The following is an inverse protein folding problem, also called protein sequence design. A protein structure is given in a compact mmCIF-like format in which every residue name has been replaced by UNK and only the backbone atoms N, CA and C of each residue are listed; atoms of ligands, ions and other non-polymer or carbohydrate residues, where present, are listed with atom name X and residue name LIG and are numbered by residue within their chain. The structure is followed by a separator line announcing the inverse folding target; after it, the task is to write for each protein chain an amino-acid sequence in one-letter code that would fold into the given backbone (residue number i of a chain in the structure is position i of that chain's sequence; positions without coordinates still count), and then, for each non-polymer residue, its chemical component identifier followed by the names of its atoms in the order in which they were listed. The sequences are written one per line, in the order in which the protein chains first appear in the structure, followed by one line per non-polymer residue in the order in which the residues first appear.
data_IF_981440732387
#
_entry.id   IF_981440732387
#
_cell.length_a   1.000
_cell.length_b   1.000
_cell.length_c   1.000
_cell.angle_alpha   90.00
_cell.angle_beta   90.00
_cell.angle_gamma   90.00
#
_symmetry.space_group_name_H-M   'P 1'
#
loop_
_entity.id
_entity.type
_entity.pdbx_description
1 polymer ?
#
# COMPACT_ATOMS: atom_id res chain seq x y z
N UNK A 1 40.96 3.23 13.63
CA UNK A 1 39.56 4.14 12.93
C UNK A 1 38.75 2.67 12.00
N UNK A 2 37.87 2.50 13.21
CA UNK A 2 37.13 0.98 12.69
C UNK A 2 35.29 1.58 11.90
N UNK A 3 35.55 1.74 10.79
CA UNK A 3 34.63 1.56 9.72
C UNK A 3 34.07 0.71 9.97
N UNK A 4 32.93 0.48 10.85
CA UNK A 4 31.81 -0.89 11.26
C UNK A 4 31.02 -0.06 9.94
N UNK A 5 31.23 -1.09 8.94
CA UNK A 5 30.57 -1.25 7.72
C UNK A 5 28.59 -1.55 8.36
N UNK A 6 27.92 -0.63 8.17
CA UNK A 6 26.57 -1.26 8.84
C UNK A 6 25.71 -1.26 7.75
N UNK A 7 25.72 -3.00 7.47
CA UNK A 7 25.18 -4.07 6.34
C UNK A 7 23.69 -3.17 6.47
N UNK A 8 22.79 -2.82 5.50
CA UNK A 8 21.64 -2.39 5.89
C UNK A 8 20.93 -3.35 5.85
N UNK A 9 20.15 -3.87 6.72
CA UNK A 9 19.56 -4.74 7.37
C UNK A 9 18.64 -5.39 6.31
N UNK A 10 18.74 -6.52 5.38
CA UNK A 10 17.94 -7.05 4.30
C UNK A 10 16.36 -6.69 4.61
N UNK A 11 16.04 -7.39 5.99
CA UNK A 11 14.64 -7.77 6.33
C UNK A 11 14.25 -6.45 6.37
N UNK A 12 14.86 -5.43 7.23
CA UNK A 12 13.63 -4.29 7.21
C UNK A 12 13.93 -3.32 6.12
N UNK A 13 14.56 -4.13 4.95
CA UNK A 13 15.00 -3.13 3.41
C UNK A 13 13.18 -3.87 2.89
N UNK A 14 12.72 -4.88 2.97
CA UNK A 14 12.05 -6.22 2.49
C UNK A 14 10.74 -5.51 3.11
N UNK A 15 10.96 -5.26 4.89
CA UNK A 15 9.55 -4.71 5.39
C UNK A 15 9.25 -3.32 4.59
N UNK A 16 10.30 -2.27 4.88
CA UNK A 16 9.71 -1.19 3.86
C UNK A 16 9.46 -1.25 2.46
N UNK A 17 9.97 -2.31 1.69
CA UNK A 17 9.53 -2.05 0.40
C UNK A 17 7.96 -3.21 -0.05
N UNK A 18 7.64 -4.01 1.05
CA UNK A 18 6.34 -4.71 1.23
C UNK A 18 5.27 -3.20 1.67
N UNK A 19 5.79 -2.09 2.85
CA UNK A 19 4.74 -1.41 3.21
C UNK A 19 4.72 -0.35 1.74
N UNK A 20 5.63 -0.41 0.93
CA UNK A 20 5.41 0.92 -0.17
C UNK A 20 4.85 0.20 -1.60
N UNK A 21 4.60 -1.27 -1.41
CA UNK A 21 3.52 -1.72 -2.62
C UNK A 21 2.49 -1.83 -1.90
N UNK A 22 1.92 -1.57 -0.67
CA UNK A 22 0.18 -1.76 -0.49
C UNK A 22 -0.69 -0.46 -1.23
N UNK A 23 0.18 0.44 -1.57
CA UNK A 23 -0.75 1.14 -2.15
C UNK A 23 -0.88 1.25 -3.51
N UNK A 24 -0.22 1.11 -4.13
CA UNK A 24 -0.17 0.79 -5.83
C UNK A 24 -0.80 -0.41 -6.43
N UNK A 25 -0.89 -1.36 -4.99
CA UNK A 25 -1.39 -2.73 -5.15
C UNK A 25 -3.27 -2.56 -5.06
N UNK A 26 -3.42 -1.94 -4.28
CA UNK A 26 -4.87 -1.49 -4.07
C UNK A 26 -5.29 -0.53 -5.01
N UNK A 27 -4.30 0.48 -5.48
CA UNK A 27 -5.08 1.45 -6.61
C UNK A 27 -5.25 0.23 -8.01
N UNK A 28 -4.04 -0.56 -8.48
CA UNK A 28 -4.40 -1.14 -9.59
C UNK A 28 -5.21 -2.13 -9.37
N UNK A 29 -6.13 -3.01 -8.07
CA UNK A 29 -7.39 -3.28 -7.92
C UNK A 29 -8.37 -2.83 -8.28
N UNK A 30 -8.24 -1.56 -7.69
CA UNK A 30 -9.83 -0.27 -7.80
C UNK A 30 -9.74 -0.56 -9.95
N UNK A 31 -8.50 0.32 -10.04
CA UNK A 31 -8.53 0.32 -12.16
C UNK A 31 -8.73 -0.86 -12.56
N UNK A 32 -8.35 -2.20 -11.81
CA UNK A 32 -8.69 -3.46 -12.95
C UNK A 32 -10.17 -3.43 -13.31
N UNK A 33 -11.22 -3.43 -11.43
CA UNK A 33 -12.62 -3.67 -11.25
C UNK A 33 -12.90 -2.42 -12.10
N UNK A 34 -12.64 -1.33 -11.94
CA UNK A 34 -13.27 0.20 -12.61
C UNK A 34 -13.35 -0.30 -13.87
N UNK A 35 -12.24 -0.45 -14.58
CA UNK A 35 -12.28 -0.64 -15.79
C UNK A 35 -13.05 -1.70 -16.95
N UNK A 36 -12.84 -2.99 -16.33
CA UNK A 36 -13.72 -4.03 -16.39
C UNK A 36 -15.18 -3.79 -16.76
N UNK A 37 -15.59 -3.22 -15.94
CA UNK A 37 -17.32 -2.96 -14.97
C UNK A 37 -17.75 -1.86 -16.03
N UNK A 38 -16.89 -0.55 -16.08
CA UNK A 38 -16.97 0.31 -16.90
C UNK A 38 -17.55 -0.30 -18.50
N UNK A 39 -16.55 -1.09 -18.81
CA UNK A 39 -16.77 -1.72 -20.37
C UNK A 39 -17.36 -2.53 -20.39
N UNK A 40 -18.17 -3.71 -19.67
CA UNK A 40 -19.46 -4.55 -19.21
C UNK A 40 -20.40 -3.44 -19.20
N UNK A 41 -20.81 -2.37 -18.80
CA UNK A 41 -21.87 -1.67 -18.23
C UNK A 41 -22.10 -0.75 -18.92
N UNK A 42 -20.73 -0.04 -20.21
CA UNK A 42 -20.88 1.02 -20.98
C UNK A 42 -20.90 2.50 -20.42
N UNK A 43 -20.58 2.45 -18.80
CA UNK A 43 -20.54 3.32 -18.23
C UNK A 43 -19.07 4.31 -18.43
N UNK A 44 -18.34 4.57 -19.23
CA UNK A 44 -17.24 4.59 -19.06
C UNK A 44 -16.98 5.95 -19.32
N UNK A 45 -16.58 7.27 -18.32
CA UNK A 45 -15.57 6.46 -17.23
C UNK A 45 -16.03 6.46 -16.31
N UNK A 46 -16.90 6.62 -15.93
CA UNK A 46 -17.55 7.13 -14.15
C UNK A 46 -17.34 5.49 -13.28
N UNK A 47 -17.54 4.70 -13.20
CA UNK A 47 -17.36 3.30 -12.36
C UNK A 47 -15.13 3.29 -12.68
N UNK A 48 -14.64 3.56 -13.32
CA UNK A 48 -13.78 3.55 -13.20
C UNK A 48 -12.86 4.71 -11.93
N UNK A 49 -13.54 6.10 -11.99
CA UNK A 49 -13.79 6.98 -11.33
C UNK A 49 -13.82 6.33 -9.81
N UNK A 50 -14.69 5.95 -10.25
CA UNK A 50 -15.16 5.92 -8.24
C UNK A 50 -14.44 4.93 -7.41
N UNK A 51 -14.42 3.39 -8.32
CA UNK A 51 -13.25 2.38 -8.17
C UNK A 51 -11.64 2.81 -8.18
N UNK A 52 -11.56 4.10 -8.81
CA UNK A 52 -10.07 4.36 -8.07
C UNK A 52 -9.92 4.74 -7.20
N UNK A 53 -11.21 6.03 -7.13
CA UNK A 53 -11.21 6.57 -6.01
C UNK A 53 -11.20 6.20 -4.32
N UNK A 54 -11.89 4.47 -4.49
CA UNK A 54 -12.38 3.39 -3.62
C UNK A 54 -10.88 2.92 -3.40
N UNK A 55 -9.96 2.27 -4.44
CA UNK A 55 -8.81 2.32 -4.34
C UNK A 55 -7.80 2.94 -3.51
N UNK A 56 -7.47 4.07 -3.69
CA UNK A 56 -7.00 4.93 -3.31
C UNK A 56 -6.92 5.23 -1.78
N UNK A 57 -8.84 5.53 -1.25
CA UNK A 57 -8.74 5.25 0.00
C UNK A 57 -8.69 3.96 0.58
N UNK A 58 -8.69 3.02 0.12
CA UNK A 58 -8.70 1.24 0.55
C UNK A 58 -7.00 1.77 0.94
N UNK A 59 -6.25 1.31 0.25
CA UNK A 59 -5.02 1.53 0.23
C UNK A 59 -4.56 2.17 1.44
N UNK A 60 -4.89 3.74 1.11
CA UNK A 60 -4.22 4.57 2.12
C UNK A 60 -4.45 4.03 3.89
N UNK A 61 -5.61 3.59 4.03
CA UNK A 61 -6.38 3.30 4.96
C UNK A 61 -5.74 1.61 5.37
N UNK A 62 -5.21 0.90 4.52
CA UNK A 62 -4.19 -0.64 4.56
C UNK A 62 -3.21 -0.11 4.89
N UNK A 63 -2.38 1.36 3.85
CA UNK A 63 -1.13 1.57 4.72
C UNK A 63 -0.94 2.19 6.03
N UNK A 64 -1.88 3.24 6.40
CA UNK A 64 -1.93 3.56 8.34
C UNK A 64 -2.13 2.24 9.00
N UNK A 65 -3.02 1.36 8.55
CA UNK A 65 -3.15 0.47 9.03
C UNK A 65 -2.16 -0.17 9.74
N UNK A 66 -1.28 -0.68 8.37
CA UNK A 66 0.45 -1.56 8.56
C UNK A 66 1.13 -0.57 9.47
N UNK A 67 1.53 0.71 9.13
CA UNK A 67 2.17 1.59 10.00
C UNK A 67 1.67 1.64 11.22
N UNK A 68 0.88 1.96 11.90
CA UNK A 68 -0.01 1.45 13.15
C UNK A 68 0.32 0.41 13.73
N UNK A 69 0.40 -1.03 12.84
CA UNK A 69 0.52 -2.11 13.39
C UNK A 69 2.11 -2.23 13.99
N UNK A 70 3.10 -1.74 12.99
CA UNK A 70 4.50 -2.24 13.08
C UNK A 70 5.15 -0.82 14.61
N UNK A 71 3.96 0.39 14.53
CA UNK A 71 4.61 1.12 15.49
C UNK A 71 4.27 0.60 16.98
N UNK A 72 3.12 -0.19 17.06
CA UNK A 72 2.93 -0.95 18.58
C UNK A 72 3.05 -2.33 19.06
N UNK A 73 3.85 -3.04 17.88
CA UNK A 73 4.74 -3.92 18.10
C UNK A 73 6.48 -3.34 19.21
N UNK A 74 6.25 -2.58 18.74
CA UNK A 74 7.23 -1.75 19.64
C UNK A 74 6.52 -1.60 20.65
N UNK A 75 7.17 -2.48 21.88
CA UNK A 75 6.78 -2.39 23.19
C UNK A 75 7.61 -0.91 24.24
N UNK A 76 6.34 -0.31 24.72
CA UNK A 76 7.31 0.93 25.26
C UNK A 76 8.52 0.35 26.30
N UNK A 77 9.61 0.59 26.05
CA UNK A 77 10.17 0.39 27.01
C UNK A 77 9.83 0.70 28.24
N UNK A 78 9.34 -0.50 29.22
CA UNK A 78 9.06 0.02 31.03
C UNK A 78 10.35 -0.34 31.74
#
# INVERSE_FOLDING_TARGET
MNGKSRRPDLRRLAELSSLGLILPSSIAIGLFFGYFLDRWLGTAPWLLLIFTVLGIVSGLLSLLRALKKQMKDEPPEA
#
